data_IF_601875908522
#
_entry.id   IF_601875908522
#
_cell.length_a   1.000
_cell.length_b   1.000
_cell.length_c   1.000
_cell.angle_alpha   90.00
_cell.angle_beta   90.00
_cell.angle_gamma   90.00
#
_symmetry.space_group_name_H-M   'P 1'
#
loop_
_entity.id
_entity.type
_entity.pdbx_description
1 polymer ?
#
# COMPACT_ATOMS: atom_id res chain seq x y z
N UNK A 1 -6.12 -9.05 -11.53
CA UNK A 1 -6.69 -7.73 -10.77
C UNK A 1 -5.37 -7.34 -10.43
N UNK A 2 -4.82 -6.07 -10.84
CA UNK A 2 -3.46 -5.60 -10.58
C UNK A 2 -3.57 -4.91 -9.35
N UNK A 3 -4.51 -4.07 -8.75
CA UNK A 3 -4.99 -4.09 -6.98
C UNK A 3 -4.98 -5.44 -6.41
N UNK A 4 -5.14 -6.42 -6.67
CA UNK A 4 -5.08 -7.62 -6.23
C UNK A 4 -3.48 -8.34 -6.10
N UNK A 5 -3.07 -7.89 -7.28
CA UNK A 5 -1.44 -7.82 -6.91
C UNK A 5 -0.29 -7.33 -6.55
N UNK A 6 -1.19 -5.89 -6.01
CA UNK A 6 -0.35 -4.46 -5.24
C UNK A 6 -0.12 -5.02 -3.76
N UNK A 7 -1.40 -5.70 -3.82
CA UNK A 7 -1.60 -6.21 -1.81
C UNK A 7 -0.53 -6.58 -1.84
N UNK A 8 0.13 -7.78 -2.24
CA UNK A 8 0.79 -9.01 -2.33
C UNK A 8 2.83 -8.42 -2.87
N UNK A 9 2.78 -7.00 -3.10
CA UNK A 9 4.17 -6.88 -3.77
C UNK A 9 5.07 -6.22 -2.60
N UNK A 10 5.14 -6.54 -1.76
CA UNK A 10 5.58 -6.76 -0.41
C UNK A 10 4.78 -7.63 0.59
N UNK A 11 5.63 -8.02 2.16
CA UNK A 11 5.02 -8.30 3.17
C UNK A 11 3.51 -8.10 3.44
N UNK A 12 2.21 -8.81 3.47
CA UNK A 12 1.30 -8.21 3.97
C UNK A 12 1.60 -8.09 5.38
N UNK A 13 0.98 -7.16 6.33
CA UNK A 13 -0.27 -5.88 6.20
C UNK A 13 0.79 -4.96 5.48
N UNK A 14 1.78 -4.71 5.14
CA UNK A 14 2.43 -3.40 4.39
C UNK A 14 1.36 -2.78 3.32
N UNK A 15 1.30 -3.81 2.27
CA UNK A 15 0.52 -2.86 1.14
C UNK A 15 -0.65 -2.46 1.95
N UNK A 16 -1.82 -3.03 2.18
CA UNK A 16 -2.89 -2.97 2.98
C UNK A 16 -3.16 -1.58 3.16
N UNK A 17 -2.27 -1.86 4.71
CA UNK A 17 -1.89 -0.75 5.71
C UNK A 17 -1.56 0.72 5.11
N UNK A 18 -0.69 0.48 3.97
CA UNK A 18 -0.47 1.88 3.26
C UNK A 18 -1.48 2.37 2.25
N UNK A 19 -2.10 1.40 1.78
CA UNK A 19 -2.99 1.73 1.09
C UNK A 19 -4.56 2.74 1.72
N UNK A 20 -4.60 2.18 2.84
CA UNK A 20 -5.16 2.89 3.82
C UNK A 20 -5.16 4.26 4.11
N UNK A 21 -3.72 3.87 4.36
CA UNK A 21 -3.13 5.47 4.90
C UNK A 21 -3.41 6.19 3.68
N UNK A 22 -2.86 6.27 2.13
CA UNK A 22 -2.65 7.17 1.28
C UNK A 22 -4.62 7.31 1.33
N UNK A 23 -5.19 6.93 1.60
CA UNK A 23 -6.92 7.10 1.34
C UNK A 23 -7.69 7.61 2.57
N UNK A 24 -6.45 8.20 3.74
CA UNK A 24 -6.61 8.39 4.85
C UNK A 24 -7.63 7.86 5.72
N UNK A 25 -7.95 7.23 5.92
CA UNK A 25 -8.38 6.29 6.54
C UNK A 25 -7.86 5.76 8.53
N UNK A 26 -6.33 5.85 8.10
CA UNK A 26 -5.08 5.38 9.08
C UNK A 26 -4.06 5.96 9.20
N UNK A 27 -3.30 6.18 9.91
CA UNK A 27 -2.29 6.73 10.11
C UNK A 27 -1.11 5.81 9.03
N UNK A 28 -0.96 4.68 8.87
CA UNK A 28 -0.10 3.94 8.25
C UNK A 28 1.15 3.50 9.33
N UNK A 29 1.04 3.69 10.55
CA UNK A 29 2.23 3.34 11.71
C UNK A 29 2.51 1.82 10.80
N UNK A 30 3.87 1.63 10.96
CA UNK A 30 4.27 -0.31 11.09
C UNK A 30 4.94 -0.30 12.20
N UNK A 31 4.42 -1.60 12.83
CA UNK A 31 5.58 -1.58 14.00
C UNK A 31 6.42 -2.98 13.62
N UNK A 32 7.80 -2.89 14.33
CA UNK A 32 8.87 -3.54 14.12
C UNK A 32 7.99 -5.53 14.63
N UNK A 33 8.34 -6.25 13.82
CA UNK A 33 9.72 -6.44 12.52
C UNK A 33 9.13 -5.58 11.34
N UNK A 34 8.25 -5.44 10.84
CA UNK A 34 7.65 -4.73 10.00
C UNK A 34 8.40 -3.12 9.36
N UNK A 35 8.55 -2.41 8.10
CA UNK A 35 9.18 -1.72 7.91
C UNK A 35 7.98 -0.65 6.85
N UNK A 36 8.21 0.61 6.79
CA UNK A 36 7.39 1.01 5.28
C UNK A 36 7.95 0.41 4.37
N UNK A 37 7.12 0.59 3.59
CA UNK A 37 7.03 0.30 2.11
C UNK A 37 8.20 0.86 1.21
N UNK A 38 8.97 0.17 0.71
CA UNK A 38 9.68 1.20 -0.05
C UNK A 38 9.42 1.74 -1.52
N UNK A 39 9.99 2.96 -1.82
CA UNK A 39 9.21 4.24 -2.59
C UNK A 39 9.27 3.25 -3.78
N UNK A 40 10.20 2.74 -4.28
CA UNK A 40 9.47 2.63 -5.51
C UNK A 40 8.53 0.98 -5.53
N UNK A 41 7.70 0.70 -4.84
CA UNK A 41 7.10 0.16 -4.90
C UNK A 41 5.70 0.81 -3.89
N UNK A 42 5.62 1.88 -3.38
CA UNK A 42 4.92 2.76 -3.13
C UNK A 42 4.17 3.56 -4.50
N UNK A 43 5.21 3.72 -5.25
CA UNK A 43 4.59 4.28 -6.59
C UNK A 43 3.58 3.39 -7.30
N UNK A 44 4.50 2.19 -7.35
CA UNK A 44 2.95 1.20 -8.30
C UNK A 44 1.93 1.08 -7.10
N UNK A 45 1.65 0.93 -6.23
CA UNK A 45 0.68 0.64 -5.11
C UNK A 45 0.06 2.35 -5.66
N UNK A 46 0.70 3.16 -5.94
CA UNK A 46 -0.18 4.37 -6.04
C UNK A 46 -1.08 3.92 -7.47
N UNK A 47 -0.15 3.60 -8.20
CA UNK A 47 -0.87 3.68 -9.50
C UNK A 47 -1.70 2.72 -9.70
N UNK A 48 -1.98 1.52 -8.76
CA UNK A 48 -2.74 0.59 -8.97
C UNK A 48 -4.25 0.91 -8.29
N UNK A 49 -3.97 1.87 -7.45
CA UNK A 49 -5.39 2.26 -6.37
C UNK A 49 -5.58 4.08 -7.19
N UNK A 50 -5.38 4.19 -7.87
CA UNK A 50 -5.71 5.81 -9.21
C UNK A 50 -6.41 4.96 -10.09
N UNK A 51 -5.96 3.61 -10.90
CA UNK A 51 -6.96 3.00 -11.99
C UNK A 51 -8.17 3.00 -10.96
N UNK A 52 -8.24 2.33 -10.24
CA UNK A 52 -9.55 1.92 -8.96
C UNK A 52 -10.09 3.25 -8.39
N UNK A 53 -9.70 4.70 -8.81
CA UNK A 53 -10.51 5.82 -8.44
C UNK A 53 -10.23 6.08 -6.56
N UNK A 54 -9.82 5.43 -6.02
CA UNK A 54 -9.54 4.98 -4.69
C UNK A 54 -8.72 6.02 -4.01
N UNK A 55 -7.66 6.51 -4.84
CA UNK A 55 -6.85 8.02 -4.27
C UNK A 55 -6.42 9.11 -5.21
#
# INVERSE_FOLDING_TARGET
LPLCQAMFIETNPIPVKTSLALMGKIDGEMRLPLCPMAPANLEKLREALKDYGLV
#
